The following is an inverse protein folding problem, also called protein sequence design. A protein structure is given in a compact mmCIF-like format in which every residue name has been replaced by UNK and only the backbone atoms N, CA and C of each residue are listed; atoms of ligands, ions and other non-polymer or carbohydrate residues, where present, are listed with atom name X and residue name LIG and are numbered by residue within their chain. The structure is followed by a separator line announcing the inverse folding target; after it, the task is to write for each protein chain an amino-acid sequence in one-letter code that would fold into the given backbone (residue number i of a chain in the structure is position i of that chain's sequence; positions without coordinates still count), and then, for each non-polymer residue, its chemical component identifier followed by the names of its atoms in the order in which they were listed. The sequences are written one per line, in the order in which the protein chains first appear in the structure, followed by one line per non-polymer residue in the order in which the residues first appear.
data_IF_039269419949
#
_entry.id   IF_039269419949
#
_cell.length_a   1.000
_cell.length_b   1.000
_cell.length_c   1.000
_cell.angle_alpha   90.00
_cell.angle_beta   90.00
_cell.angle_gamma   90.00
#
_symmetry.space_group_name_H-M   'P 1'
#
loop_
_entity.id
_entity.type
_entity.pdbx_description
1 polymer ?
#
# COMPACT_ATOMS: atom_id res chain seq x y z
N UNK A 1 -8.11 -2.64 -3.57
CA UNK A 1 -7.10 -1.28 -4.13
C UNK A 1 -7.77 -0.20 -4.57
N UNK A 2 -7.31 1.03 -4.13
CA UNK A 2 -7.14 1.79 -6.00
C UNK A 2 -6.63 1.60 -6.78
N UNK A 3 -7.27 1.64 -7.80
CA UNK A 3 -6.51 1.43 -9.49
C UNK A 3 -4.80 2.15 -9.56
N UNK A 4 -3.88 1.08 -9.11
CA UNK A 4 -2.56 1.53 -9.30
C UNK A 4 -2.46 3.00 -10.87
N UNK A 5 -3.24 2.46 -11.56
CA UNK A 5 -2.96 3.50 -12.81
C UNK A 5 -3.84 5.20 -12.41
N UNK A 6 -4.78 5.13 -11.47
CA UNK A 6 -4.95 6.24 -10.64
C UNK A 6 -3.70 7.08 -9.62
N UNK A 7 -2.87 6.70 -8.51
CA UNK A 7 -1.79 6.58 -8.16
C UNK A 7 -0.77 7.34 -9.32
N UNK A 8 -0.63 6.31 -10.24
CA UNK A 8 0.11 6.85 -11.39
C UNK A 8 0.16 7.94 -11.94
N UNK A 9 -1.12 8.24 -12.61
CA UNK A 9 -1.72 9.40 -13.15
C UNK A 9 -1.41 11.24 -12.27
N UNK A 10 -1.74 10.98 -10.97
CA UNK A 10 -1.52 11.97 -9.44
C UNK A 10 -0.37 12.04 -9.83
N UNK A 11 0.43 11.43 -9.44
CA UNK A 11 2.10 11.09 -8.87
C UNK A 11 2.66 11.78 -9.89
N UNK A 12 2.62 10.87 -11.18
CA UNK A 12 3.49 11.87 -12.13
C UNK A 12 3.20 13.43 -12.08
N UNK A 13 2.40 13.58 -12.54
CA UNK A 13 2.22 15.13 -12.64
C UNK A 13 2.34 15.69 -11.40
N UNK A 14 2.33 15.21 -10.05
CA UNK A 14 2.48 16.14 -9.45
C UNK A 14 4.54 15.93 -9.03
N UNK A 15 4.40 14.97 -9.22
CA UNK A 15 6.28 14.94 -8.96
C UNK A 15 6.85 15.91 -9.95
N UNK A 16 6.56 15.71 -10.95
CA UNK A 16 6.99 16.09 -12.01
C UNK A 16 6.71 18.27 -12.01
N UNK A 17 6.04 18.32 -11.26
CA UNK A 17 5.56 19.57 -11.24
C UNK A 17 6.43 20.33 -10.16
N UNK A 18 6.43 19.74 -9.70
CA UNK A 18 7.38 19.72 -8.04
C UNK A 18 9.03 19.52 -8.42
N UNK A 19 9.39 18.73 -8.46
CA UNK A 19 10.69 18.06 -9.28
C UNK A 19 10.89 18.28 -10.77
N UNK A 20 11.12 18.87 -11.44
CA UNK A 20 11.45 19.08 -12.91
C UNK A 20 12.36 18.46 -13.08
N UNK A 21 11.78 17.56 -14.20
CA UNK A 21 12.87 16.33 -14.99
C UNK A 21 13.21 14.82 -14.07
N UNK A 22 11.96 15.09 -12.93
CA UNK A 22 12.10 13.42 -12.44
C UNK A 22 11.90 12.46 -13.26
N UNK A 23 12.82 11.65 -13.31
CA UNK A 23 12.69 10.33 -14.05
C UNK A 23 11.40 9.20 -13.46
N UNK A 24 10.35 9.18 -14.30
CA UNK A 24 8.95 8.52 -14.13
C UNK A 24 9.16 6.77 -13.85
N UNK A 25 10.39 6.33 -14.13
CA UNK A 25 10.61 5.04 -13.45
C UNK A 25 10.86 5.18 -11.44
N UNK A 26 11.64 6.25 -11.34
CA UNK A 26 11.49 6.64 -10.21
C UNK A 26 9.99 6.95 -9.24
N UNK A 27 9.52 7.62 -9.97
CA UNK A 27 8.18 8.08 -9.25
C UNK A 27 7.23 6.02 -9.57
N UNK A 28 6.82 5.77 -10.86
CA UNK A 28 6.31 4.46 -10.87
C UNK A 28 6.69 3.61 -9.39
N UNK A 29 8.11 3.76 -9.28
CA UNK A 29 8.33 2.58 -8.42
C UNK A 29 8.37 2.94 -7.05
N UNK A 30 8.46 4.60 -6.68
CA UNK A 30 7.55 5.34 -5.41
C UNK A 30 5.65 4.99 -5.14
N UNK A 31 5.27 4.84 -6.26
CA UNK A 31 3.95 4.71 -6.15
C UNK A 31 3.59 3.12 -5.88
N UNK A 32 4.30 1.94 -6.12
CA UNK A 32 4.50 0.94 -5.67
C UNK A 32 4.49 0.35 -4.16
N UNK A 33 5.51 1.66 -3.81
CA UNK A 33 6.07 0.75 -2.59
C UNK A 33 4.98 0.80 -1.21
N UNK A 34 4.22 1.79 -1.14
CA UNK A 34 3.10 1.03 -0.13
C UNK A 34 2.31 0.05 -0.31
N UNK A 35 2.22 -0.32 -1.62
CA UNK A 35 1.27 -1.13 -1.88
C UNK A 35 2.18 -3.34 -1.93
N UNK A 36 3.42 -2.76 -2.04
CA UNK A 36 4.24 -3.76 -1.97
C UNK A 36 3.95 -4.74 -1.00
N UNK A 37 3.38 -4.72 0.35
CA UNK A 37 3.32 -5.59 1.13
C UNK A 37 1.80 -5.89 1.09
N UNK A 38 0.89 -5.47 0.68
CA UNK A 38 -0.37 -6.08 0.12
C UNK A 38 -0.02 -7.26 -1.08
N UNK A 39 0.91 -6.66 -2.26
CA UNK A 39 1.36 -7.83 -3.21
C UNK A 39 1.91 -9.05 -2.50
N UNK A 40 2.93 -8.66 -1.39
CA UNK A 40 3.76 -9.81 -1.16
C UNK A 40 2.87 -11.07 0.27
N UNK A 41 1.64 -10.17 0.61
CA UNK A 41 1.08 -10.82 1.36
C UNK A 41 -0.35 -11.92 0.83
N UNK A 42 -0.84 -11.47 -0.28
CA UNK A 42 -1.30 -12.26 -1.60
C UNK A 42 -0.62 -13.46 -1.48
N UNK A 43 0.72 -13.05 -2.36
CA UNK A 43 1.70 -14.37 -2.49
C UNK A 43 1.97 -15.06 -1.68
N UNK A 44 2.50 -14.85 0.08
CA UNK A 44 2.67 -15.67 0.67
C UNK A 44 1.70 -16.54 1.08
N UNK A 45 -0.09 -16.31 0.70
CA UNK A 45 -1.38 -16.92 1.74
C UNK A 45 -1.38 -17.79 0.12
N UNK A 46 -1.09 -17.50 -0.81
CA UNK A 46 -1.52 -18.28 -2.04
C UNK A 46 0.01 -19.42 -1.70
N UNK A 47 0.98 -19.38 -1.82
CA UNK A 47 2.33 -20.41 -1.51
C UNK A 47 1.67 -21.23 -0.17
N UNK A 48 1.73 -20.50 1.17
CA UNK A 48 1.96 -21.01 2.54
C UNK A 48 0.57 -21.07 2.96
N UNK A 49 -0.27 -21.90 2.59
CA UNK A 49 -1.83 -21.86 3.02
C UNK A 49 -1.70 -21.90 4.74
N UNK A 50 -0.39 -22.55 5.54
CA UNK A 50 -1.04 -22.40 6.74
C UNK A 50 -0.56 -20.98 7.42
N UNK A 51 -0.06 -20.02 6.64
CA UNK A 51 0.26 -19.08 7.86
C UNK A 51 -0.61 -18.36 8.02
N UNK A 52 -0.74 -17.71 9.65
CA UNK A 52 -1.96 -17.34 10.09
C UNK A 52 -1.84 -16.34 9.69
N UNK A 53 -3.36 -15.73 8.72
CA UNK A 53 -3.70 -14.26 7.90
C UNK A 53 -3.45 -13.13 8.78
N UNK A 54 -3.98 -13.01 10.25
CA UNK A 54 -4.17 -11.75 10.78
C UNK A 54 -2.72 -11.45 11.26
N UNK A 55 -1.73 -12.18 11.66
CA UNK A 55 -0.50 -11.53 11.85
C UNK A 55 0.19 -11.20 10.63
N UNK A 56 -0.02 -12.32 9.58
CA UNK A 56 0.66 -11.35 8.95
C UNK A 56 -0.16 -10.14 8.56
N UNK A 57 -1.23 -10.09 8.50
CA UNK A 57 -1.79 -8.64 8.32
C UNK A 57 -1.24 -8.10 9.11
N UNK A 58 -1.27 -8.04 10.19
CA UNK A 58 -0.62 -7.11 11.06
C UNK A 58 1.03 -6.57 10.19
N UNK A 59 1.85 -7.44 10.08
CA UNK A 59 2.96 -7.72 9.87
C UNK A 59 3.24 -6.58 8.25
N UNK A 60 2.03 -6.59 7.59
CA UNK A 60 1.97 -5.68 6.80
C UNK A 60 1.75 -4.31 6.32
N UNK A 61 0.92 -4.29 7.64
CA UNK A 61 0.13 -2.87 8.06
C UNK A 61 1.08 -2.24 8.45
N UNK A 62 2.42 -2.76 9.56
CA UNK A 62 3.22 -2.11 9.94
C UNK A 62 4.54 -1.88 8.40
N UNK A 63 4.93 -2.57 7.71
CA UNK A 63 5.50 -2.30 6.27
C UNK A 63 4.62 -1.19 5.48
N UNK A 64 3.39 -0.97 5.91
CA UNK A 64 2.89 -0.15 4.55
C UNK A 64 2.61 1.03 5.29
N UNK A 65 2.88 1.24 6.73
CA UNK A 65 3.15 2.68 7.03
C UNK A 65 4.10 3.28 6.46
N UNK A 66 3.48 4.81 7.07
CA UNK A 66 4.68 5.97 5.96
C UNK A 66 6.52 5.73 6.35
N UNK A 67 6.55 5.87 7.47
CA UNK A 67 7.87 4.99 8.43
C UNK A 67 8.35 4.24 7.51
N UNK A 68 8.02 3.10 7.44
CA UNK A 68 8.45 1.81 6.58
C UNK A 68 8.52 2.14 5.10
N UNK A 69 7.68 2.73 4.34
CA UNK A 69 7.77 2.82 3.01
C UNK A 69 9.11 4.11 3.02
N UNK A 70 9.24 5.05 3.70
CA UNK A 70 10.41 6.28 3.75
C UNK A 70 11.67 5.37 3.90
N UNK A 71 11.35 4.44 5.12
CA UNK A 71 12.71 3.66 4.82
C UNK A 71 13.10 2.62 4.05
N UNK A 72 12.53 2.22 3.07
CA UNK A 72 12.42 1.40 2.22
C UNK A 72 12.92 2.20 0.77
N UNK A 73 12.00 3.59 0.53
CA UNK A 73 12.41 4.76 -0.15
C UNK A 73 14.16 5.23 -0.29
N UNK A 74 14.70 4.77 1.26
CA UNK A 74 15.85 5.43 1.40
C UNK A 74 16.87 4.44 1.34
N UNK A 75 16.44 2.91 1.10
CA UNK A 75 17.14 1.79 1.42
C UNK A 75 17.55 1.50 -0.58
N UNK A 76 16.05 2.26 -1.71
CA UNK A 76 15.98 1.85 -3.14
C UNK A 76 17.06 3.13 -3.52
N UNK A 77 16.94 4.22 -2.63
CA UNK A 77 17.58 5.39 -3.26
C UNK A 77 19.50 5.52 -3.58
N UNK A 78 19.78 4.43 -2.59
CA UNK A 78 20.79 4.09 -2.24
C UNK A 78 22.16 4.30 -3.69
N UNK A 79 21.65 3.45 -4.43
CA UNK A 79 22.56 2.75 -5.47
C UNK A 79 22.17 3.86 -6.37
N UNK A 80 21.52 5.10 -6.36
CA UNK A 80 20.85 5.94 -7.32
C UNK A 80 22.77 7.15 -7.62
N UNK A 81 22.91 7.53 -8.56
CA UNK A 81 23.87 8.27 -9.17
C UNK A 81 23.33 9.84 -7.83
N UNK A 82 22.54 10.33 -7.99
CA UNK A 82 21.29 11.39 -7.19
C UNK A 82 20.66 10.67 -6.03
N UNK A 83 21.23 10.12 -4.82
CA UNK A 83 20.35 9.32 -4.07
C UNK A 83 19.50 10.41 -3.30
N UNK A 84 20.39 11.46 -2.93
CA UNK A 84 18.75 11.98 -2.08
C UNK A 84 17.51 12.81 -2.77
N UNK A 85 18.26 13.09 -4.02
CA UNK A 85 16.48 13.66 -4.68
C UNK A 85 16.01 12.87 -5.48
N UNK A 86 16.60 11.14 -5.56
CA UNK A 86 15.76 9.35 -5.54
C UNK A 86 15.02 9.90 -4.67
N UNK A 87 15.54 9.53 -3.53
CA UNK A 87 14.49 9.25 -2.13
C UNK A 87 13.69 10.47 -2.05
N UNK A 88 14.01 11.83 -2.38
CA UNK A 88 12.36 12.81 -2.21
C UNK A 88 11.73 12.47 -3.22
N UNK A 89 12.00 11.97 -4.29
CA UNK A 89 10.95 11.41 -5.52
C UNK A 89 10.28 10.19 -4.81
N UNK A 90 10.77 8.65 -4.49
CA UNK A 90 10.06 7.90 -3.66
C UNK A 90 9.20 8.04 -2.38
N UNK A 91 10.07 8.59 -1.61
CA UNK A 91 9.44 9.17 -0.16
C UNK A 91 8.12 10.43 -0.61
N UNK A 92 8.40 10.81 -1.04
CA UNK A 92 6.89 12.03 -1.89
C UNK A 92 5.98 10.88 -2.41
N UNK A 93 6.55 10.13 -3.03
CA UNK A 93 5.02 9.08 -3.82
C UNK A 93 4.71 8.44 -3.00
N UNK A 94 5.73 7.99 -1.94
CA UNK A 94 4.94 7.03 -0.92
C UNK A 94 3.95 7.92 -0.72
N UNK A 95 4.10 8.72 0.03
CA UNK A 95 3.38 9.59 0.64
C UNK A 95 1.98 9.80 0.40
N UNK A 96 2.14 10.57 -1.00
CA UNK A 96 1.02 10.87 -1.82
C UNK A 96 0.06 9.55 -2.12
N UNK A 97 1.01 8.88 -2.48
CA UNK A 97 -0.26 7.39 -2.49
C UNK A 97 -0.79 7.15 -1.45
N UNK A 98 -0.30 7.39 0.17
CA UNK A 98 -0.61 6.74 1.71
C UNK A 98 -2.07 8.22 1.54
N UNK A 99 -1.43 9.37 0.98
CA UNK A 99 -2.87 10.52 1.61
C UNK A 99 -3.84 9.78 0.10
N UNK A 100 -4.04 9.38 -1.03
CA UNK A 100 -4.36 9.43 -2.25
C UNK A 100 -5.68 8.00 -1.13
N UNK A 101 -4.99 7.19 -0.80
CA UNK A 101 -5.19 6.02 0.17
C UNK A 101 -6.32 6.12 1.49
N UNK A 102 -6.10 7.85 1.89
CA UNK A 102 -6.66 7.99 2.92
C UNK A 102 -7.84 8.35 2.64
N UNK A 103 -8.03 9.41 1.20
CA UNK A 103 -8.76 10.02 0.73
C UNK A 103 -9.66 9.20 0.65
N UNK A 104 -9.86 7.76 -0.31
CA UNK A 104 -10.54 7.19 -1.18
C UNK A 104 -11.26 6.53 0.12
N UNK A 105 -12.78 5.98 -0.31
CA UNK A 105 -13.74 5.17 0.76
C UNK A 105 -12.91 3.68 0.91
N UNK A 106 -12.40 3.22 1.83
CA UNK A 106 -12.25 1.68 2.51
C UNK A 106 -12.81 1.25 3.54
N UNK A 107 -13.89 0.45 3.24
CA UNK A 107 -14.38 0.22 4.79
C UNK A 107 -13.17 -0.94 5.45
N UNK A 108 -13.19 -0.25 6.82
CA UNK A 108 -12.03 -1.33 7.90
C UNK A 108 -10.49 -1.41 7.39
N UNK A 109 -10.72 -0.17 6.76
CA UNK A 109 -9.33 0.33 5.96
C UNK A 109 -9.10 1.22 6.26
N UNK A 110 -7.18 1.44 6.21
CA UNK A 110 -6.94 3.57 6.33
C UNK A 110 -4.98 2.99 5.81
N UNK A 111 -4.60 4.08 6.10
CA UNK A 111 -3.48 4.17 6.20
C UNK A 111 -2.68 5.16 7.66
N UNK A 112 -1.61 3.94 7.61
CA UNK A 112 -0.52 4.59 8.97
C UNK A 112 0.38 5.44 8.84
N UNK A 113 0.07 7.30 8.62
CA UNK A 113 0.63 8.11 8.66
C UNK A 113 1.79 8.24 10.08
N UNK A 114 1.39 8.10 11.16
CA UNK A 114 1.81 8.59 12.67
C UNK A 114 2.72 6.85 12.79
N UNK A 115 2.54 5.82 12.07
CA UNK A 115 2.88 4.23 13.42
C UNK A 115 4.53 4.88 13.41
N UNK A 116 5.10 3.82 14.08
CA UNK A 116 4.55 3.66 15.08
C UNK A 116 4.09 4.07 16.52
N UNK A 117 3.95 5.89 16.03
CA UNK A 117 3.60 7.03 17.71
C UNK A 117 2.33 6.23 17.83
N UNK A 118 1.50 6.23 16.63
CA UNK A 118 -0.22 6.50 16.59
C UNK A 118 -0.45 5.07 15.48
N UNK A 119 -1.15 4.08 15.83
CA UNK A 119 -1.85 3.17 14.90
C UNK A 119 -2.93 3.83 14.72
N UNK A 120 -3.59 4.33 14.53
CA UNK A 120 -4.52 5.42 14.00
C UNK A 120 -4.92 5.47 12.81
N UNK A 121 -5.92 4.68 12.24
CA UNK A 121 -5.74 4.63 10.83
C UNK A 121 -6.55 5.69 10.32
N UNK A 122 -5.84 6.65 9.07
CA UNK A 122 -6.37 7.92 8.49
C UNK A 122 -6.95 7.29 7.36
N UNK A 123 -8.42 7.81 7.73
CA UNK A 123 -9.29 7.48 6.42
C UNK A 123 -10.88 8.71 6.57
N UNK A 124 -10.46 9.03 5.05
CA UNK A 124 -11.25 10.41 5.14
C UNK A 124 -12.23 10.27 4.20
N UNK A 125 -12.20 9.10 3.40
CA UNK A 125 -13.60 8.47 2.71
C UNK A 125 -14.08 9.91 1.54
N UNK A 126 -13.45 10.73 0.69
CA UNK A 126 -13.84 11.71 0.38
C UNK A 126 -14.22 10.97 -0.98
N UNK A 127 -14.16 10.22 -1.40
CA UNK A 127 -14.29 9.31 -2.70
C UNK A 127 -14.91 7.85 -3.12
N UNK A 128 -15.84 7.85 -3.77
CA UNK A 128 -16.18 6.03 -3.64
C UNK A 128 -15.01 5.89 -4.96
N UNK A 129 -14.47 4.39 -4.21
CA UNK A 129 -13.37 4.33 -5.96
C UNK A 129 -13.71 3.78 -7.28
N UNK A 130 -15.41 3.51 -6.98
CA UNK A 130 -16.02 3.26 -8.67
C UNK A 130 -17.11 4.92 -9.55
N UNK A 131 -16.30 5.88 -8.69
CA UNK A 131 -17.33 6.78 -9.45
C UNK A 131 -16.61 8.00 -10.22
N UNK A 132 -16.97 8.62 -10.84
CA UNK A 132 -16.76 9.23 -11.36
C UNK A 132 -15.17 10.16 -11.22
N UNK A 133 -14.44 10.10 -9.96
CA UNK A 133 -13.39 10.54 -9.65
C UNK A 133 -12.19 9.57 -9.72
N UNK A 134 -12.67 8.33 -9.51
CA UNK A 134 -12.14 6.65 -9.49
C UNK A 134 -12.02 6.64 -11.21
N UNK A 135 -12.88 6.86 -11.89
CA UNK A 135 -12.29 6.76 -13.71
C UNK A 135 -11.20 7.35 -14.22
N UNK A 136 -11.74 8.84 -13.68
CA UNK A 136 -10.96 10.06 -14.17
C UNK A 136 -9.48 10.12 -13.51
N UNK A 137 -9.38 9.55 -12.74
CA UNK A 137 -8.03 9.53 -11.90
C UNK A 137 -7.40 8.12 -12.92
N UNK A 138 -7.87 7.24 -12.94
CA UNK A 138 -7.37 5.94 -13.47
C UNK A 138 -7.18 6.33 -15.29
N UNK A 139 -7.93 7.21 -16.19
CA UNK A 139 -7.52 8.00 -17.19
C UNK A 139 -6.71 8.71 -17.40
N UNK A 140 -6.54 9.44 -16.26
CA UNK A 140 -5.70 10.24 -16.03
C UNK A 140 -4.31 9.41 -16.02
N UNK A 141 -4.06 8.07 -15.36
CA UNK A 141 -2.87 7.33 -14.91
C UNK A 141 -2.33 6.74 -16.27
N UNK A 142 -3.93 6.28 -17.04
CA UNK A 142 -3.48 5.64 -18.74
C UNK A 142 -2.60 6.69 -19.50
N UNK A 143 -3.31 8.07 -19.57
CA UNK A 143 -2.71 9.21 -20.19
C UNK A 143 -1.20 9.70 -19.72
N UNK A 144 -1.12 9.76 -18.50
CA UNK A 144 0.59 9.51 -18.10
C UNK A 144 1.32 8.46 -18.53
N UNK A 145 0.89 7.30 -18.30
CA UNK A 145 1.83 6.07 -19.39
C UNK A 145 1.91 6.51 -20.66
N UNK A 146 1.10 6.89 -21.40
CA UNK A 146 0.78 6.84 -22.39
C UNK A 146 1.71 8.00 -23.03
N UNK A 147 1.72 9.34 -21.99
CA UNK A 147 2.64 10.38 -22.49
C UNK A 147 3.95 10.20 -22.30
N UNK A 148 4.45 9.19 -21.25
CA UNK A 148 5.99 9.26 -20.98
C UNK A 148 6.34 7.61 -21.02
N UNK A 149 5.96 6.71 -21.75
CA UNK A 149 6.33 5.28 -21.74
C UNK A 149 7.73 5.70 -22.67
N UNK A 150 7.99 5.90 -23.40
CA UNK A 150 9.32 6.35 -24.20
C UNK A 150 10.61 7.29 -23.59
N UNK A 151 9.91 7.52 -22.57
CA UNK A 151 11.45 8.36 -21.41
C UNK A 151 11.45 7.45 -20.28
N UNK A 152 10.21 6.45 -20.02
CA UNK A 152 10.36 5.55 -19.38
C UNK A 152 11.38 4.69 -19.70
N UNK A 153 10.97 3.79 -20.76
CA UNK A 153 11.93 2.82 -21.55
C UNK A 153 13.01 3.08 -22.25
N UNK A 154 13.58 4.73 -22.74
CA UNK A 154 14.60 5.18 -23.24
C UNK A 154 15.72 5.29 -22.72
N UNK A 155 15.68 5.75 -21.19
CA UNK A 155 16.28 6.32 -20.44
C UNK A 155 17.19 5.40 -19.14
N UNK A 156 18.48 5.38 -19.11
CA UNK A 156 18.85 4.80 -18.01
C UNK A 156 18.48 5.51 -16.99
N UNK A 157 18.09 4.80 -15.48
CA UNK A 157 17.80 4.90 -14.53
C UNK A 157 18.86 5.42 -12.92
N UNK A 158 19.99 5.87 -13.55
CA UNK A 158 20.82 6.34 -13.23
C UNK A 158 21.30 5.85 -11.63
N UNK A 159 21.66 4.24 -11.87
CA UNK A 159 22.19 3.53 -11.02
C UNK A 159 23.87 3.17 -10.93
N UNK A 160 24.72 3.17 -10.09
CA UNK A 160 25.59 3.00 -9.88
C UNK A 160 25.88 2.11 -8.97
N UNK A 161 27.10 1.10 -8.84
CA UNK A 161 27.87 0.33 -7.60
C UNK A 161 28.26 1.51 -6.25
N UNK A 162 27.50 1.15 -5.36
CA UNK A 162 27.14 2.08 -4.30
C UNK A 162 28.96 1.70 -3.66
N UNK A 163 29.31 2.44 -3.33
CA UNK A 163 30.94 2.49 -2.47
C UNK A 163 30.12 1.89 -0.90
N UNK A 164 31.16 1.10 -0.24
CA UNK A 164 30.94 -0.25 1.04
C UNK A 164 30.13 0.54 2.23
N UNK A 165 30.36 1.69 2.58
CA UNK A 165 29.55 2.31 3.60
C UNK A 165 28.02 2.38 3.03
N UNK A 166 27.81 2.98 1.57
CA UNK A 166 26.21 2.90 0.74
C UNK A 166 25.87 1.38 0.99
N UNK A 167 26.34 0.69 0.39
CA UNK A 167 26.14 -0.82 0.82
C UNK A 167 25.50 -1.75 2.07
N UNK A 168 26.66 -1.09 3.30
CA UNK A 168 26.27 -1.69 4.48
C UNK A 168 24.84 -0.82 4.72
N UNK A 169 24.49 0.58 4.78
CA UNK A 169 23.26 1.56 5.15
C UNK A 169 22.37 1.00 4.32
N UNK A 170 22.60 0.23 2.78
CA UNK A 170 21.43 -0.71 2.01
C UNK A 170 21.02 -1.34 2.79
N UNK A 171 21.97 -2.32 3.32
CA UNK A 171 21.43 -3.63 4.14
C UNK A 171 21.06 -3.66 5.38
N UNK A 172 21.18 -2.74 6.13
CA UNK A 172 21.05 -2.22 7.26
C UNK A 172 19.56 -1.46 7.05
N UNK A 173 19.50 -0.37 6.03
CA UNK A 173 17.86 -0.29 5.83
C UNK A 173 16.99 -1.28 5.32
N UNK A 174 17.14 -2.43 4.42
CA UNK A 174 16.67 -3.34 3.82
C UNK A 174 16.55 -4.73 5.16
N UNK A 175 17.28 -4.74 5.91
CA UNK A 175 16.82 -5.41 7.14
C UNK A 175 15.97 -4.90 8.29
N UNK A 176 16.00 -3.48 8.12
CA UNK A 176 15.16 -2.82 9.38
C UNK A 176 13.85 -2.70 8.44
N UNK A 177 13.54 -2.61 6.96
CA UNK A 177 12.23 -2.84 6.44
C UNK A 177 11.87 -4.46 7.03
N UNK A 178 12.31 -5.76 6.79
CA UNK A 178 11.69 -6.54 6.80
C UNK A 178 11.95 -7.04 8.53
N UNK A 179 12.68 -7.01 9.54
CA UNK A 179 13.21 -7.46 10.48
C UNK A 179 12.12 -6.76 11.63
N UNK A 180 12.28 -5.22 11.37
CA UNK A 180 11.56 -4.61 12.31
C UNK A 180 10.35 -4.77 12.82
N UNK A 181 9.47 -5.20 11.47
CA UNK A 181 7.99 -5.26 11.53
C UNK A 181 7.49 -6.38 12.79
N UNK A 182 8.47 -7.49 12.87
CA UNK A 182 8.07 -8.96 13.81
C UNK A 182 7.69 -7.99 15.33
N UNK A 183 8.86 -6.96 15.61
CA UNK A 183 8.54 -6.28 16.75
C UNK A 183 7.62 -5.14 17.16
N UNK A 184 7.37 -4.81 15.95
CA UNK A 184 6.09 -3.74 16.16
C UNK A 184 4.77 -4.35 15.89
N UNK A 185 4.48 -5.60 15.37
CA UNK A 185 2.83 -6.44 14.66
C UNK A 185 2.23 -5.78 16.50
N UNK A 186 2.63 -5.98 17.38
CA UNK A 186 2.11 -5.51 18.63
C UNK A 186 1.14 -4.52 18.76
N UNK A 187 1.71 -3.23 18.03
CA UNK A 187 0.82 -2.18 17.61
C UNK A 187 -0.05 -2.26 17.00
N UNK A 188 -0.33 -2.59 16.17
CA UNK A 188 -1.34 -2.98 15.03
C UNK A 188 -2.87 -3.99 15.72
N UNK A 189 -2.21 -5.00 16.87
CA UNK A 189 -3.06 -5.81 17.26
C UNK A 189 -3.92 -5.02 18.60
N UNK A 190 -3.01 -4.52 19.41
CA UNK A 190 -3.74 -3.65 20.36
C UNK A 190 -4.25 -2.55 20.50
N UNK A 191 -4.08 -2.02 18.94
CA UNK A 191 -4.71 -1.00 18.60
C UNK A 191 -6.28 -1.43 17.57
N UNK A 192 -6.77 -2.79 17.85
CA UNK A 192 -7.88 -3.60 17.59
C UNK A 192 -7.87 -3.57 15.84
N UNK A 193 -6.26 -2.83 14.82
CA UNK A 193 -6.79 -2.84 13.81
C UNK A 193 -7.45 -3.78 13.21
N UNK A 194 -8.50 -4.18 12.49
CA UNK A 194 -9.16 -5.02 11.18
C UNK A 194 -9.96 -6.24 12.45
N UNK A 195 -10.36 -5.24 13.59
CA UNK A 195 -11.44 -6.05 14.37
C UNK A 195 -10.47 -7.48 15.08
N UNK A 196 -9.18 -7.58 14.77
CA UNK A 196 -8.19 -8.76 15.61
C UNK A 196 -9.05 -9.69 16.71
N UNK A 197 -9.46 -9.33 17.82
CA UNK A 197 -9.92 -9.74 18.95
C UNK A 197 -12.07 -10.62 18.35
N UNK A 198 -12.58 -9.97 17.37
CA UNK A 198 -13.24 -10.77 16.93
C UNK A 198 -13.20 -11.21 16.30
N UNK A 199 -12.24 -11.67 15.39
CA UNK A 199 -11.45 -12.71 13.97
C UNK A 199 -11.04 -13.68 15.17
N UNK A 200 -10.26 -13.64 16.21
CA UNK A 200 -9.85 -14.94 16.79
C UNK A 200 -10.97 -15.42 17.83
N UNK A 201 -12.06 -14.62 18.29
CA UNK A 201 -13.11 -15.16 19.23
C UNK A 201 -14.37 -14.99 18.46
N UNK A 202 -14.72 -16.01 17.88
CA UNK A 202 -16.23 -16.16 17.71
C UNK A 202 -17.44 -15.67 18.31
N UNK A 203 -17.27 -16.16 20.07
CA UNK A 203 -17.96 -15.30 21.02
C UNK A 203 -18.64 -13.99 21.26
N UNK A 204 -17.94 -13.47 20.64
CA UNK A 204 -17.44 -11.57 20.69
C UNK A 204 -18.39 -11.47 19.70
N UNK A 205 -18.54 -11.92 18.46
CA UNK A 205 -19.17 -11.89 17.31
C UNK A 205 -20.73 -11.10 17.07
N UNK A 206 -21.55 -12.35 18.30
CA UNK A 206 -22.77 -11.63 17.97
C UNK A 206 -22.99 -10.09 18.56
N UNK A 207 -23.93 -9.34 17.89
CA UNK A 207 -24.40 -8.02 17.72
C UNK A 207 -23.59 -6.52 17.24
N UNK A 208 -22.22 -7.23 16.55
CA UNK A 208 -21.38 -6.30 15.82
C UNK A 208 -21.49 -6.07 14.74
N UNK A 209 -21.24 -5.31 14.18
CA UNK A 209 -21.37 -4.48 12.60
C UNK A 209 -20.59 -5.49 12.03
N UNK A 210 -21.22 -5.57 10.49
CA UNK A 210 -20.03 -6.21 9.63
C UNK A 210 -19.71 -5.41 8.56
N UNK A 211 -19.06 -4.91 8.01
CA UNK A 211 -18.62 -4.39 6.84
C UNK A 211 -18.25 -5.22 5.99
N UNK A 212 -18.49 -5.14 4.86
CA UNK A 212 -18.25 -6.16 3.42
C UNK A 212 -18.10 -4.78 2.48
N UNK A 213 -16.83 -4.81 2.08
CA UNK A 213 -15.87 -4.18 0.98
C UNK A 213 -16.33 -4.96 -0.56
N UNK A 214 -16.90 -4.71 -1.40
CA UNK A 214 -17.23 -5.24 -2.72
C UNK A 214 -17.27 -6.79 -2.73
N UNK A 215 -17.40 -7.54 -2.07
CA UNK A 215 -17.70 -8.62 -2.21
C UNK A 215 -18.67 -9.48 -2.81
N UNK A 216 -18.91 -10.52 -3.67
CA UNK A 216 -19.76 -10.73 -4.99
C UNK A 216 -20.75 -10.80 -4.24
N UNK A 217 -22.15 -10.29 -4.55
CA UNK A 217 -23.70 -10.82 -3.98
C UNK A 217 -24.40 -12.12 -5.28
N UNK A 218 -24.96 -12.87 -4.93
CA UNK A 218 -25.70 -14.24 -5.45
C UNK A 218 -27.06 -13.73 -5.12
N UNK A 219 -27.82 -13.32 -5.84
CA UNK A 219 -29.11 -13.07 -5.15
C UNK A 219 -29.75 -14.79 -5.41
N UNK A 220 -30.94 -15.20 -4.71
CA UNK A 220 -31.36 -16.16 -4.10
C UNK A 220 -32.97 -16.10 -3.40
N UNK A 221 -33.32 -17.52 -3.90
CA UNK A 221 -34.70 -17.57 -3.62
C UNK A 221 -35.49 -16.98 -2.29
N UNK A 222 -34.35 -17.02 -1.48
CA UNK A 222 -34.67 -16.37 -0.42
C UNK A 222 -34.12 -16.04 0.74
N UNK A 223 -33.63 -14.82 -0.06
CA UNK A 223 -32.41 -13.49 0.23
C UNK A 223 -31.03 -14.01 -0.42
N UNK A 224 -30.38 -12.90 -0.43
CA UNK A 224 -29.13 -13.48 -0.81
C UNK A 224 -27.87 -13.95 -0.53
N UNK A 225 -26.87 -14.16 -1.20
CA UNK A 225 -25.70 -15.04 -0.37
C UNK A 225 -24.51 -14.10 -0.57
N UNK A 226 -23.72 -13.39 0.05
CA UNK A 226 -22.21 -12.88 -0.50
C UNK A 226 -21.20 -13.94 0.00
N UNK A 227 -20.66 -13.95 -1.52
CA UNK A 227 -19.66 -14.95 -1.47
C UNK A 227 -17.85 -14.49 -1.21
N UNK A 228 -17.18 -14.85 -0.25
CA UNK A 228 -15.96 -14.34 0.31
C UNK A 228 -15.20 -15.45 0.40
N UNK A 229 -14.10 -15.16 -0.41
CA UNK A 229 -13.00 -16.36 -0.70
C UNK A 229 -12.31 -16.79 0.69
N UNK A 230 -13.01 -15.92 1.61
CA UNK A 230 -12.08 -15.78 3.32
C UNK A 230 -13.28 -16.30 4.20
N UNK A 231 -14.87 -16.34 3.97
CA UNK A 231 -16.07 -16.18 5.09
C UNK A 231 -16.59 -17.72 4.39
N UNK A 232 -16.64 -17.80 2.86
CA UNK A 232 -17.59 -18.51 2.19
C UNK A 232 -18.57 -17.68 1.60
N UNK A 233 -19.87 -18.96 1.99
CA UNK A 233 -21.05 -18.06 1.81
C UNK A 233 -21.75 -17.59 2.91
N UNK A 234 -21.99 -16.41 2.88
CA UNK A 234 -23.06 -15.19 3.97
C UNK A 234 -24.31 -15.17 3.68
N UNK A 235 -25.17 -15.69 3.96
CA UNK A 235 -26.70 -15.73 3.89
C UNK A 235 -27.08 -14.15 4.38
N UNK A 236 -27.67 -13.26 3.66
CA UNK A 236 -28.08 -12.03 3.48
C UNK A 236 -29.19 -11.30 3.20
#
# INVERSE_FOLDING_TARGET
MPNTLGHIGIQTLATRGIIRGADVKWIYLGCIIPDLPWILQRAVLAVLPGVDALSLRYYCDVQASLLFCLILSAALALPAVQSGRIFAILGSNALLHLLLDASQIKWGNGVHLLAPFSWEASNWGWFWPDSFSGYFLTALGLAALAGFWRRAVNFPAGLRRPPLSRLILLMILGASYYLMPFWLMTGPEKAGLHDGPLVRDPALRPGRLLEIDRAPYQPGAGGGYITSRYLGQLRV
#
